data_IF_857762158359
#
_entry.id   IF_857762158359
#
_cell.length_a   1.000
_cell.length_b   1.000
_cell.length_c   1.000
_cell.angle_alpha   90.00
_cell.angle_beta   90.00
_cell.angle_gamma   90.00
#
_symmetry.space_group_name_H-M   'P 1'
#
loop_
_entity.id
_entity.type
_entity.pdbx_description
1 polymer ?
#
# COMPACT_ATOMS: atom_id res chain seq x y z
N UNK A 1 16.59 13.66 -6.65
CA UNK A 1 15.07 13.23 -5.44
C UNK A 1 14.52 14.57 -5.05
N UNK A 2 13.65 15.06 -5.30
CA UNK A 2 13.06 16.39 -5.04
C UNK A 2 11.96 16.54 -3.89
N UNK A 3 11.25 17.30 -3.48
CA UNK A 3 10.21 17.27 -2.33
C UNK A 3 9.41 18.03 -2.21
N UNK A 4 8.26 17.87 -1.90
CA UNK A 4 6.85 19.14 -2.02
C UNK A 4 5.61 18.43 -0.95
N UNK A 5 5.37 19.49 -0.25
CA UNK A 5 3.82 19.39 0.21
C UNK A 5 2.56 19.70 -0.13
N UNK A 6 1.44 18.62 0.11
CA UNK A 6 0.42 19.04 -0.51
C UNK A 6 -0.33 18.93 0.77
N UNK A 7 -1.34 19.99 1.54
CA UNK A 7 -1.69 19.81 3.09
C UNK A 7 -0.98 19.52 3.11
N UNK A 8 -0.58 18.59 4.58
CA UNK A 8 0.01 18.37 5.65
C UNK A 8 0.80 17.15 5.33
N UNK A 9 0.87 16.68 3.92
CA UNK A 9 1.65 15.49 4.01
C UNK A 9 2.79 16.17 3.17
N UNK A 10 4.04 15.32 3.41
CA UNK A 10 5.08 15.49 2.77
C UNK A 10 5.50 14.30 1.63
N UNK A 11 5.67 14.54 0.48
CA UNK A 11 5.70 14.12 -0.45
C UNK A 11 7.43 14.18 -0.71
N UNK A 12 8.21 12.83 -1.51
CA UNK A 12 9.43 12.90 -1.83
C UNK A 12 9.39 11.89 -2.70
N UNK A 13 10.05 12.61 -3.95
CA UNK A 13 10.24 11.86 -5.14
C UNK A 13 11.53 11.61 -5.68
N UNK A 14 11.59 10.17 -5.96
CA UNK A 14 13.19 9.60 -5.85
C UNK A 14 12.77 9.19 -7.92
N UNK A 15 12.99 9.97 -8.68
CA UNK A 15 12.68 9.89 -10.30
C UNK A 15 13.54 9.04 -10.70
N UNK A 16 13.20 8.27 -11.80
CA UNK A 16 13.58 7.26 -13.13
C UNK A 16 14.76 8.27 -13.05
N UNK A 17 16.01 7.41 -14.07
CA UNK A 17 17.41 7.49 -14.38
C UNK A 17 16.56 8.32 -16.23
N UNK A 18 15.75 7.32 -16.42
CA UNK A 18 14.85 7.51 -17.72
C UNK A 18 13.78 8.04 -18.38
N UNK A 19 13.34 8.52 -18.72
CA UNK A 19 11.83 8.60 -19.48
C UNK A 19 11.07 7.63 -19.92
N UNK A 20 9.69 7.39 -19.77
CA UNK A 20 8.72 6.32 -20.13
C UNK A 20 8.86 5.46 -19.08
N UNK A 21 9.02 5.60 -17.52
CA UNK A 21 9.49 4.75 -16.84
C UNK A 21 7.66 4.23 -15.93
N UNK A 22 7.67 3.43 -14.77
CA UNK A 22 6.60 3.45 -13.83
C UNK A 22 6.71 4.10 -12.79
N UNK A 23 5.38 4.28 -12.13
CA UNK A 23 5.59 5.70 -11.10
C UNK A 23 5.24 4.78 -10.12
N UNK A 24 5.75 4.25 -8.53
CA UNK A 24 4.84 3.66 -7.91
C UNK A 24 5.08 4.57 -6.43
N UNK A 25 3.89 4.44 -6.19
CA UNK A 25 3.64 5.01 -5.32
C UNK A 25 3.47 4.86 -3.32
N UNK A 26 3.86 4.99 -2.22
CA UNK A 26 4.46 4.26 -1.58
C UNK A 26 3.78 5.33 -0.21
N UNK A 27 2.59 4.59 0.62
CA UNK A 27 2.63 5.17 2.21
C UNK A 27 3.40 4.57 2.84
N UNK A 28 4.08 6.00 3.49
CA UNK A 28 5.09 5.69 4.47
C UNK A 28 4.31 6.00 5.98
N UNK A 29 5.18 5.34 6.75
CA UNK A 29 4.40 6.21 8.37
C UNK A 29 5.11 7.35 8.80
N UNK A 30 6.08 7.69 9.24
CA UNK A 30 6.88 9.22 9.39
C UNK A 30 8.36 8.77 9.08
N UNK A 31 8.57 8.53 8.18
CA UNK A 31 9.98 8.49 7.12
C UNK A 31 9.71 9.01 5.34
N UNK A 32 10.57 9.55 4.89
CA UNK A 32 10.28 9.65 3.91
C UNK A 32 10.75 8.43 2.33
N UNK A 33 10.80 7.12 2.76
CA UNK A 33 11.34 6.05 2.18
C UNK A 33 12.41 5.98 1.60
N UNK A 34 13.57 6.61 2.08
CA UNK A 34 15.25 6.37 1.62
C UNK A 34 15.36 5.35 1.69
N UNK A 35 15.06 4.79 2.78
CA UNK A 35 15.56 3.31 2.98
C UNK A 35 15.10 2.26 2.14
N UNK A 36 13.71 2.05 1.90
CA UNK A 36 12.61 1.33 1.02
C UNK A 36 14.11 1.52 -0.27
N UNK A 37 14.09 2.86 -0.94
CA UNK A 37 14.36 3.29 -2.16
C UNK A 37 15.85 2.75 -1.65
N UNK A 38 16.75 2.66 -1.28
CA UNK A 38 18.28 2.44 -1.07
C UNK A 38 18.07 0.64 -1.36
N UNK A 39 17.14 0.08 -0.35
CA UNK A 39 17.18 -1.96 -0.71
C UNK A 39 16.70 -1.88 -1.80
N UNK A 40 15.85 -1.16 -2.50
CA UNK A 40 15.16 -1.23 -3.92
C UNK A 40 16.52 -1.30 -4.94
N UNK A 41 17.13 -0.18 -4.82
CA UNK A 41 18.19 -0.06 -6.02
C UNK A 41 19.50 -1.18 -5.22
N UNK A 42 19.75 -1.60 -4.15
CA UNK A 42 20.65 -3.01 -4.38
C UNK A 42 19.89 -4.41 -4.37
N UNK A 43 18.72 -4.06 -4.20
CA UNK A 43 18.10 -5.67 -5.24
C UNK A 43 18.12 -5.62 -6.64
N UNK A 44 18.48 -4.45 -7.45
CA UNK A 44 18.78 -4.55 -8.64
C UNK A 44 17.37 -4.09 -9.76
N UNK A 45 16.67 -3.73 -8.55
CA UNK A 45 15.25 -3.39 -9.60
C UNK A 45 15.06 -2.29 -10.83
N UNK A 46 14.56 -2.99 -11.69
CA UNK A 46 14.51 -2.00 -12.91
C UNK A 46 14.37 -0.96 -12.76
N UNK A 47 14.52 0.53 -13.36
CA UNK A 47 14.53 2.18 -13.29
C UNK A 47 12.73 2.69 -13.30
N UNK A 48 12.91 3.16 -12.29
CA UNK A 48 11.20 3.62 -12.01
C UNK A 48 11.39 4.77 -11.34
N UNK A 49 10.08 5.67 -11.42
CA UNK A 49 10.15 6.25 -10.21
C UNK A 49 9.85 6.06 -8.91
N UNK A 50 9.68 6.33 -7.73
CA UNK A 50 8.79 6.27 -6.58
C UNK A 50 8.88 7.64 -5.69
N UNK A 51 7.57 7.70 -5.55
CA UNK A 51 7.03 8.75 -4.73
C UNK A 51 6.37 8.20 -3.40
N UNK A 52 7.07 8.67 -2.35
CA UNK A 52 6.54 8.33 -0.86
C UNK A 52 5.76 9.47 -0.22
N UNK A 53 4.62 9.06 0.68
CA UNK A 53 4.24 10.54 0.85
C UNK A 53 4.30 10.10 2.44
N UNK A 54 4.44 10.51 3.50
CA UNK A 54 4.01 10.98 4.30
C UNK A 54 3.78 11.48 5.52
N UNK A 55 3.36 11.29 6.80
CA UNK A 55 2.50 12.82 7.14
C UNK A 55 1.11 12.62 7.54
N UNK A 56 0.71 11.43 7.49
CA UNK A 56 -1.12 10.92 7.32
C UNK A 56 -1.28 10.70 9.14
N UNK A 57 -2.12 11.02 9.32
CA UNK A 57 -3.22 10.34 10.72
C UNK A 57 -3.40 8.94 9.85
N UNK A 58 -2.60 8.42 11.07
CA UNK A 58 -2.75 7.07 10.70
C UNK A 58 -3.69 6.21 10.49
N UNK A 59 -4.33 5.88 11.26
CA UNK A 59 -5.51 5.45 11.83
C UNK A 59 -6.96 5.93 11.24
N UNK A 60 -7.25 7.52 11.18
CA UNK A 60 -8.25 8.10 10.27
C UNK A 60 -8.21 8.19 9.34
N UNK A 61 -6.67 8.09 8.44
CA UNK A 61 -6.69 8.23 6.78
C UNK A 61 -6.42 7.18 6.33
N UNK A 62 -6.32 6.17 6.64
CA UNK A 62 -6.12 4.64 5.83
C UNK A 62 -6.95 4.21 6.36
N UNK A 63 -8.12 4.22 7.15
CA UNK A 63 -8.99 3.27 6.98
C UNK A 63 -10.35 3.80 6.50
N UNK A 64 -10.88 2.87 5.58
CA UNK A 64 -11.53 2.17 4.57
C UNK A 64 -13.01 3.03 5.05
N UNK A 65 -13.53 3.02 6.42
CA UNK A 65 -14.83 3.52 7.03
C UNK A 65 -14.39 3.40 8.81
N UNK A 66 -15.36 3.75 9.65
CA UNK A 66 -15.08 4.28 10.77
C UNK A 66 -15.07 3.05 11.33
N UNK A 67 -14.60 2.01 12.58
CA UNK A 67 -14.57 1.28 13.76
C UNK A 67 -14.48 1.43 14.98
N UNK A 68 -15.16 1.22 15.52
CA UNK A 68 -14.56 1.39 17.19
C UNK A 68 -13.31 1.01 17.64
N UNK A 69 -13.32 1.13 19.14
CA UNK A 69 -11.80 1.07 19.63
C UNK A 69 -11.17 -0.02 19.51
N UNK A 70 -10.84 -0.58 18.51
CA UNK A 70 -9.98 -2.13 18.42
C UNK A 70 -8.58 -2.08 18.98
N UNK A 71 -8.25 -1.10 19.27
CA UNK A 71 -6.99 -1.36 20.65
C UNK A 71 -7.07 -0.27 21.94
N UNK A 72 -6.85 -0.37 22.61
CA UNK A 72 -6.87 0.22 24.09
C UNK A 72 -6.48 1.91 24.23
N UNK A 73 -5.44 1.89 23.17
CA UNK A 73 -4.41 3.31 23.17
C UNK A 73 -4.27 4.03 21.63
N UNK A 74 -4.83 3.10 20.93
CA UNK A 74 -4.83 3.64 19.21
C UNK A 74 -4.99 4.99 18.89
N UNK A 75 -5.58 5.96 18.02
CA UNK A 75 -6.15 6.75 17.54
C UNK A 75 -7.09 6.24 17.14
N UNK A 76 -8.74 7.05 16.76
CA UNK A 76 -9.76 6.72 16.57
C UNK A 76 -9.41 5.97 14.59
N UNK A 77 -10.36 4.90 14.01
CA UNK A 77 -10.09 4.95 12.78
C UNK A 77 -11.56 5.47 12.55
N UNK A 78 -11.31 6.74 11.99
CA UNK A 78 -12.48 8.13 11.10
C UNK A 78 -12.99 7.43 9.68
N UNK A 79 -12.34 5.75 9.14
CA UNK A 79 -12.95 6.28 7.65
C UNK A 79 -12.75 7.25 6.39
N UNK A 80 -11.26 8.14 6.76
CA UNK A 80 -10.72 9.28 6.07
C UNK A 80 -10.18 7.90 4.83
N UNK A 81 -10.22 7.27 4.12
CA UNK A 81 -9.04 6.47 3.46
C UNK A 81 -9.81 7.27 2.03
N UNK A 82 -11.42 7.63 1.69
CA UNK A 82 -11.81 7.92 0.57
C UNK A 82 -11.34 9.80 0.02
N UNK A 83 -11.21 10.09 1.51
CA UNK A 83 -10.64 11.74 1.45
C UNK A 83 -9.08 11.98 0.78
N UNK A 84 -8.61 10.57 1.67
CA UNK A 84 -6.80 10.75 1.46
C UNK A 84 -6.58 10.47 -0.20
N UNK A 85 -7.82 9.33 -0.54
CA UNK A 85 -7.37 8.59 -2.08
C UNK A 85 -7.38 9.82 -3.10
N UNK A 86 -8.74 10.76 -2.38
CA UNK A 86 -9.51 11.74 -4.00
C UNK A 86 -7.67 12.61 -3.40
N UNK A 87 -7.40 13.31 -2.23
CA UNK A 87 -5.73 13.99 -2.05
C UNK A 87 -5.17 13.46 -2.78
N UNK A 88 -4.57 12.24 -3.08
CA UNK A 88 -3.79 11.16 -3.68
C UNK A 88 -3.83 11.48 -4.90
N UNK A 89 -5.20 11.35 -5.33
CA UNK A 89 -5.51 10.96 -7.46
C UNK A 89 -5.41 12.37 -8.25
N UNK A 90 -6.34 13.35 -7.35
CA UNK A 90 -5.96 15.05 -7.23
C UNK A 90 -5.16 15.80 -7.19
N UNK A 91 -4.42 16.20 -6.73
CA UNK A 91 -3.31 16.95 -6.19
C UNK A 91 -1.82 15.83 -6.20
N UNK A 92 -1.35 15.04 -5.48
CA UNK A 92 -0.41 14.50 -5.42
C UNK A 92 0.57 13.99 -6.24
N UNK A 93 -0.52 13.20 -7.13
CA UNK A 93 0.19 12.28 -8.47
C UNK A 93 0.25 12.94 -9.26
N UNK A 94 -0.78 14.20 -10.12
CA UNK A 94 -0.62 15.40 -10.77
C UNK A 94 0.37 16.05 -10.48
N UNK A 95 0.67 16.41 -9.39
CA UNK A 95 1.81 17.28 -8.94
C UNK A 95 2.90 16.85 -9.19
N UNK A 96 3.66 15.54 -8.27
CA UNK A 96 4.61 14.39 -9.04
C UNK A 96 4.87 14.47 -10.06
N UNK A 97 3.96 14.03 -11.10
CA UNK A 97 3.94 13.03 -12.41
C UNK A 97 4.53 14.53 -13.40
N UNK A 98 3.94 16.10 -13.09
CA UNK A 98 4.23 17.32 -13.60
C UNK A 98 5.59 17.61 -13.55
N UNK A 99 6.64 16.68 -12.93
CA UNK A 99 7.77 17.21 -12.55
C UNK A 99 9.21 15.84 -13.23
N UNK A 100 8.25 15.33 -13.87
CA UNK A 100 8.61 13.68 -14.41
C UNK A 100 8.61 14.11 -16.12
N UNK A 101 9.95 13.39 -16.82
CA UNK A 101 9.90 13.21 -17.93
C UNK A 101 9.18 12.48 -18.84
N UNK A 102 8.92 12.69 -19.82
CA UNK A 102 8.07 11.73 -20.80
C UNK A 102 6.75 10.94 -20.23
N UNK A 103 6.39 10.01 -21.19
CA UNK A 103 5.29 9.34 -20.18
C UNK A 103 5.00 8.29 -19.45
N UNK A 104 3.88 8.63 -18.38
CA UNK A 104 4.18 7.27 -17.14
C UNK A 104 3.66 6.17 -17.88
N UNK A 105 4.19 5.24 -17.75
CA UNK A 105 4.50 3.81 -18.23
C UNK A 105 3.25 2.84 -17.47
N UNK A 106 3.15 2.96 -16.37
CA UNK A 106 1.98 2.12 -15.88
C UNK A 106 2.09 3.08 -14.15
N UNK A 107 1.34 2.72 -13.43
CA UNK A 107 0.78 3.36 -12.01
C UNK A 107 0.91 1.97 -10.88
N UNK A 108 2.01 2.29 -10.04
CA UNK A 108 1.88 0.98 -8.61
C UNK A 108 0.98 2.27 -7.63
N UNK A 109 0.63 1.07 -6.43
CA UNK A 109 0.09 1.69 -5.21
C UNK A 109 0.99 0.70 -4.25
N UNK A 110 1.94 0.65 -3.08
CA UNK A 110 2.01 0.37 -2.48
C UNK A 110 1.90 0.66 -0.79
N UNK A 111 1.67 -0.05 0.39
CA UNK A 111 1.58 0.19 1.60
C UNK A 111 1.95 -1.21 2.53
N UNK A 112 2.41 -0.54 3.59
CA UNK A 112 2.51 -1.46 4.90
C UNK A 112 1.54 -1.26 5.80
N UNK A 113 1.20 -2.78 6.32
CA UNK A 113 -0.35 -2.40 7.40
C UNK A 113 -1.09 -1.92 7.24
N UNK A 114 -1.72 -0.85 7.82
CA UNK A 114 -2.95 0.44 7.31
C UNK A 114 -2.19 0.62 5.71
N UNK A 115 -1.43 0.94 5.66
CA UNK A 115 -1.22 1.84 4.24
C UNK A 115 -1.67 0.32 3.20
N UNK A 116 -1.13 -1.04 3.48
CA UNK A 116 -1.69 -2.19 2.87
C UNK A 116 -2.95 -2.51 2.67
N UNK A 117 -3.83 -2.11 3.68
CA UNK A 117 -5.53 -2.41 3.67
C UNK A 117 -5.67 -1.21 2.63
N UNK A 118 -5.48 0.18 2.86
CA UNK A 118 -5.90 1.26 1.68
C UNK A 118 -5.36 0.77 0.53
N UNK A 119 -3.67 0.05 0.05
CA UNK A 119 -3.66 -0.24 -1.31
C UNK A 119 -4.91 -0.80 -1.60
N UNK A 120 -5.37 -2.28 -1.35
CA UNK A 120 -6.17 -2.82 -1.80
C UNK A 120 -7.59 -2.42 -1.60
N UNK A 121 -8.11 -1.64 -0.62
CA UNK A 121 -9.05 -0.54 -0.64
C UNK A 121 -9.16 0.49 -2.27
N UNK A 122 -8.16 1.27 -2.35
CA UNK A 122 -8.25 1.91 -3.85
C UNK A 122 -8.42 1.17 -5.06
N UNK A 123 -8.17 0.06 -5.20
CA UNK A 123 -8.51 -0.69 -6.51
C UNK A 123 -10.05 -0.64 -6.55
N UNK A 124 -11.04 -0.56 -5.76
CA UNK A 124 -12.29 -0.73 -5.57
C UNK A 124 -12.57 0.67 -5.95
N UNK A 125 -12.04 1.82 -5.71
CA UNK A 125 -12.31 3.18 -5.53
C UNK A 125 -11.59 3.83 -7.18
N UNK A 126 -10.95 3.46 -7.59
CA UNK A 126 -10.20 4.15 -8.52
C UNK A 126 -9.47 3.27 -9.39
N UNK A 127 -9.33 3.06 -11.15
CA UNK A 127 -8.85 2.41 -11.76
C UNK A 127 -7.26 3.03 -12.40
N UNK A 128 -6.78 3.88 -11.22
CA UNK A 128 -5.38 4.65 -11.96
C UNK A 128 -4.28 3.50 -11.60
N UNK A 129 -4.48 2.22 -10.81
CA UNK A 129 -3.13 1.93 -10.35
C UNK A 129 -3.24 0.16 -11.53
N UNK A 130 -2.76 -0.50 -11.61
CA UNK A 130 -2.36 -1.55 -12.92
C UNK A 130 -1.66 -2.26 -11.88
N UNK A 131 -0.83 -2.05 -11.01
CA UNK A 131 -0.35 -3.17 -9.97
C UNK A 131 -0.69 -2.23 -8.44
N UNK A 132 -0.20 -3.30 -7.35
CA UNK A 132 -0.46 -2.91 -6.17
C UNK A 132 0.33 -4.19 -4.89
N UNK A 133 0.91 -3.39 -4.41
CA UNK A 133 1.68 -4.08 -3.17
C UNK A 133 0.95 -3.85 -1.87
N UNK A 134 0.78 -4.89 -0.84
CA UNK A 134 -0.20 -5.14 0.46
C UNK A 134 0.81 -5.59 1.11
N UNK A 135 1.92 -5.21 1.98
CA UNK A 135 2.71 -5.38 2.74
C UNK A 135 2.76 -5.90 4.11
N UNK A 136 2.09 -6.80 4.91
CA UNK A 136 1.57 -7.15 6.30
C UNK A 136 0.38 -5.72 6.70
N UNK A 137 -0.47 -6.06 5.19
CA UNK A 137 -1.45 -5.47 5.32
C UNK A 137 -3.06 -5.82 6.37
N UNK A 138 -3.15 -4.55 6.83
CA UNK A 138 -3.95 -4.63 7.99
C UNK A 138 -5.59 -5.33 7.35
N UNK A 139 -5.16 -6.37 6.86
CA UNK A 139 -6.34 -6.90 5.83
C UNK A 139 -7.33 -7.53 7.04
N UNK A 140 -7.29 -7.96 8.33
CA UNK A 140 -8.12 -8.32 9.49
C UNK A 140 -9.32 -7.39 9.73
N UNK A 141 -8.79 -6.13 8.96
CA UNK A 141 -9.61 -4.67 9.33
C UNK A 141 -11.24 -5.03 9.46
N UNK A 142 -12.40 -4.38 10.52
CA UNK A 142 -13.39 -5.03 10.22
C UNK A 142 -14.14 -4.90 9.00
N UNK A 143 -15.11 -5.85 8.37
CA UNK A 143 -15.98 -6.23 7.46
C UNK A 143 -14.95 -6.06 6.14
N UNK A 144 -13.59 -5.96 6.06
CA UNK A 144 -12.73 -5.48 5.10
C UNK A 144 -13.04 -6.85 4.05
N UNK A 145 -12.93 -7.97 4.63
CA UNK A 145 -12.32 -9.39 3.36
C UNK A 145 -13.93 -9.44 2.88
N UNK A 146 -15.14 -9.32 3.87
CA UNK A 146 -16.48 -9.26 3.22
C UNK A 146 -17.05 -8.14 2.27
N UNK A 147 -16.51 -6.73 2.54
CA UNK A 147 -16.42 -6.10 1.82
C UNK A 147 -15.76 -6.33 0.33
N UNK A 148 -14.35 -6.89 0.61
CA UNK A 148 -13.64 -6.83 -1.01
C UNK A 148 -14.06 -8.53 -1.85
N UNK A 149 -14.89 -9.03 -1.30
CA UNK A 149 -15.81 -10.60 -1.98
C UNK A 149 -17.12 -10.24 -2.44
N UNK A 150 -17.60 -8.81 -1.88
CA UNK A 150 -18.95 -8.77 -2.03
C UNK A 150 -18.63 -7.27 -3.29
N UNK A 151 -17.62 -6.90 -3.17
CA UNK A 151 -17.68 -6.05 -4.40
C UNK A 151 -16.65 -6.09 -5.85
N UNK A 152 -16.47 -5.74 -6.75
CA UNK A 152 -16.12 -5.75 -7.88
C UNK A 152 -14.95 -4.41 -7.99
N UNK A 153 -13.92 -4.70 -8.36
CA UNK A 153 -12.79 -3.79 -8.29
C UNK A 153 -12.60 -3.17 -9.65
N UNK A 154 -12.75 -1.32 -9.81
CA UNK A 154 -13.04 -0.81 -10.76
C UNK A 154 -12.28 -0.96 -12.08
N UNK A 155 -11.13 -2.33 -11.91
CA UNK A 155 -10.45 -2.38 -12.93
C UNK A 155 -9.50 -3.84 -12.43
N UNK A 156 -8.92 -4.83 -12.77
CA UNK A 156 -8.63 -5.72 -12.33
C UNK A 156 -6.69 -5.11 -12.21
N UNK A 157 -6.01 -5.34 -11.64
CA UNK A 157 -4.62 -4.92 -11.59
C UNK A 157 -3.71 -6.05 -12.67
N UNK A 158 -2.85 -5.74 -13.39
CA UNK A 158 -2.07 -6.73 -14.15
C UNK A 158 -1.10 -7.62 -12.61
N UNK A 159 -1.04 -6.79 -11.85
CA UNK A 159 -0.65 -7.64 -10.74
C UNK A 159 -0.27 -6.91 -9.23
N UNK A 160 -0.55 -7.99 -8.37
CA UNK A 160 -1.23 -7.94 -6.73
C UNK A 160 -0.36 -8.73 -5.65
N UNK A 161 0.09 -8.38 -5.08
CA UNK A 161 1.82 -9.07 -4.01
C UNK A 161 0.59 -8.90 -2.71
N UNK A 162 0.96 -9.66 -2.51
CA UNK A 162 0.68 -10.08 -0.32
C UNK A 162 1.51 -10.17 -0.01
N UNK A 163 2.19 -9.71 1.08
CA UNK A 163 3.06 -10.41 2.09
C UNK A 163 2.47 -10.53 3.74
N UNK A 164 3.14 -11.40 4.34
CA UNK A 164 2.90 -11.33 6.07
C UNK A 164 3.98 -12.52 6.48
N UNK A 165 4.30 -11.88 7.69
CA UNK A 165 4.83 -12.26 9.12
C UNK A 165 4.83 -13.82 9.60
N UNK A 166 5.23 -14.80 9.62
CA UNK A 166 4.40 -15.94 9.71
C UNK A 166 4.45 -15.95 11.42
N UNK A 167 4.13 -15.00 12.32
CA UNK A 167 4.37 -14.79 13.15
C UNK A 167 2.85 -13.65 13.30
N UNK A 168 2.56 -12.80 12.69
CA UNK A 168 1.61 -11.91 13.27
C UNK A 168 0.43 -12.22 13.65
N UNK A 169 -0.22 -13.24 13.06
CA UNK A 169 -1.25 -14.05 13.87
C UNK A 169 -1.26 -14.56 15.04
N UNK A 170 0.08 -14.78 15.74
CA UNK A 170 0.13 -14.81 17.30
C UNK A 170 -0.31 -14.02 17.95
N UNK A 171 -0.82 -12.62 17.51
CA UNK A 171 -1.18 -11.70 18.39
C UNK A 171 -2.48 -12.41 19.56
N UNK A 172 -2.92 -11.72 20.42
CA UNK A 172 -4.03 -11.56 21.26
C UNK A 172 -4.98 -11.17 21.00
N UNK A 173 -4.98 -10.20 20.24
CA UNK A 173 -6.08 -9.40 19.81
C UNK A 173 -6.67 -9.92 18.76
N UNK A 174 -8.25 -9.76 19.01
CA UNK A 174 -9.35 -10.86 18.52
C UNK A 174 -9.08 -10.75 16.79
N UNK A 175 -8.76 -9.11 16.26
CA UNK A 175 -8.50 -8.97 14.77
C UNK A 175 -7.13 -9.42 14.42
N UNK A 176 -6.26 -8.85 15.19
CA UNK A 176 -4.83 -9.21 14.19
C UNK A 176 -4.78 -10.94 14.61
N UNK A 177 -5.56 -11.96 15.46
CA UNK A 177 -5.49 -12.99 15.42
C UNK A 177 -5.39 -13.18 13.66
N UNK A 178 -6.96 -12.93 13.31
CA UNK A 178 -7.31 -13.38 11.68
C UNK A 178 -6.66 -12.92 10.96
N UNK A 179 -5.69 -12.01 10.31
CA UNK A 179 -4.86 -11.53 9.55
C UNK A 179 -4.04 -12.50 8.71
N UNK A 180 -3.79 -13.34 8.85
CA UNK A 180 -3.07 -14.58 8.34
C UNK A 180 -4.42 -15.32 7.28
N UNK A 181 -5.36 -15.62 7.93
CA UNK A 181 -6.79 -16.12 7.55
C UNK A 181 -7.19 -14.93 5.94
N UNK A 182 -7.68 -14.49 6.62
CA UNK A 182 -8.29 -13.12 5.76
C UNK A 182 -6.87 -12.59 4.49
N UNK A 183 -5.67 -12.50 4.86
CA UNK A 183 -4.96 -12.44 3.81
C UNK A 183 -4.90 -13.46 2.26
N UNK A 184 -4.73 -14.46 2.95
CA UNK A 184 -4.87 -15.98 2.48
C UNK A 184 -6.36 -16.29 1.32
N UNK A 185 -7.06 -15.58 2.14
CA UNK A 185 -8.45 -16.02 1.41
C UNK A 185 -8.57 -15.09 0.67
N UNK A 186 -8.27 -13.80 0.76
CA UNK A 186 -8.06 -12.63 -0.28
C UNK A 186 -7.41 -13.22 -1.57
N UNK A 187 -6.11 -13.47 -1.32
CA UNK A 187 -5.21 -13.69 -2.16
C UNK A 187 -6.11 -14.84 -3.53
N UNK A 188 -6.38 -16.12 -2.17
CA UNK A 188 -7.04 -16.81 -3.55
C UNK A 188 -8.27 -16.31 -4.20
N UNK A 189 -9.28 -15.30 -3.40
CA UNK A 189 -9.90 -14.76 -4.34
C UNK A 189 -9.46 -14.06 -5.70
N UNK A 190 -8.65 -13.23 -5.14
CA UNK A 190 -7.89 -12.31 -6.64
C UNK A 190 -7.24 -13.14 -7.66
N UNK A 191 -6.74 -14.50 -6.81
CA UNK A 191 -6.35 -15.43 -8.14
C UNK A 191 -7.45 -16.35 -9.02
N UNK A 192 -8.67 -16.43 -7.91
CA UNK A 192 -9.51 -16.73 -9.18
C UNK A 192 -10.43 -15.92 -9.86
N UNK A 193 -10.17 -14.15 -9.71
CA UNK A 193 -10.41 -13.81 -10.72
C UNK A 193 -9.61 -13.78 -12.01
N UNK A 194 -8.19 -13.91 -12.01
CA UNK A 194 -7.47 -14.34 -13.14
C UNK A 194 -5.98 -13.02 -13.04
N UNK A 195 -6.33 -12.62 -12.30
CA UNK A 195 -5.24 -11.59 -11.36
C UNK A 195 -4.24 -12.26 -10.87
N UNK A 196 -2.90 -11.88 -11.85
CA UNK A 196 -1.45 -12.41 -11.21
C UNK A 196 -1.27 -12.10 -9.89
N UNK A 197 -1.59 -12.81 -8.69
CA UNK A 197 -1.52 -12.88 -7.44
C UNK A 197 -0.56 -13.15 -6.65
N UNK A 198 0.66 -12.66 -6.13
CA UNK A 198 1.55 -12.98 -5.34
C UNK A 198 1.19 -13.47 -3.74
N UNK A 199 1.51 -14.58 -2.99
CA UNK A 199 1.50 -14.24 -1.16
C UNK A 199 2.59 -15.02 -1.08
N UNK A 200 3.25 -14.31 -0.14
CA UNK A 200 4.79 -14.70 0.41
C UNK A 200 4.21 -14.83 1.78
N UNK A 201 4.72 -15.43 2.80
CA UNK A 201 4.93 -15.70 4.10
C UNK A 201 5.92 -15.70 4.57
N UNK A 202 6.36 -14.28 4.96
CA UNK A 202 7.82 -13.81 5.86
C UNK A 202 8.54 -14.20 7.25
N UNK A 203 9.54 -14.57 7.56
CA UNK A 203 9.46 -15.61 8.45
C UNK A 203 9.44 -14.19 10.10
N UNK A 204 9.02 -14.24 11.22
CA UNK A 204 8.56 -13.22 11.85
C UNK A 204 7.10 -12.81 12.51
N UNK A 205 7.82 -11.46 12.47
CA UNK A 205 6.23 -10.61 13.21
C UNK A 205 6.04 -9.35 12.55
N UNK A 206 4.84 -8.41 12.66
CA UNK A 206 4.44 -7.71 12.28
C UNK A 206 5.84 -6.24 11.46
N UNK A 207 6.56 -6.37 12.64
CA UNK A 207 7.67 -4.74 13.16
C UNK A 207 8.93 -5.37 12.04
N UNK A 208 8.85 -7.20 11.92
CA UNK A 208 10.91 -7.67 11.86
C UNK A 208 10.57 -7.15 9.93
N UNK A 209 11.43 -7.02 9.34
CA UNK A 209 12.33 -6.32 8.03
C UNK A 209 11.68 -5.65 7.58
N UNK A 210 10.71 -4.54 8.06
CA UNK A 210 9.49 -3.75 7.25
C UNK A 210 10.12 -3.23 6.05
N UNK A 211 11.60 -2.80 6.08
CA UNK A 211 12.09 -2.46 4.82
C UNK A 211 12.48 -3.48 3.59
N UNK A 212 12.74 -4.44 4.32
CA UNK A 212 13.00 -5.41 2.86
C UNK A 212 11.99 -6.09 2.47
N UNK A 213 10.81 -6.45 3.31
CA UNK A 213 9.36 -6.83 2.66
C UNK A 213 8.90 -5.76 2.16
N UNK A 214 8.89 -4.29 2.16
CA UNK A 214 8.24 -3.29 1.78
C UNK A 214 9.19 -3.59 0.27
N UNK A 215 10.46 -3.38 0.31
CA UNK A 215 11.61 -3.40 -0.73
C UNK A 215 10.63 -4.95 -1.77
N UNK A 216 10.49 -5.79 -1.30
CA UNK A 216 10.31 -7.06 -2.02
C UNK A 216 8.23 -7.17 -2.50
N UNK A 217 8.12 -6.44 -2.15
CA UNK A 217 6.62 -6.28 -3.05
C UNK A 217 6.73 -5.34 -3.89
N UNK A 218 7.30 -4.15 -3.88
CA UNK A 218 7.71 -3.51 -5.00
C UNK A 218 8.24 -4.17 -5.73
N UNK A 219 9.70 -4.88 -5.84
CA UNK A 219 10.17 -4.94 -6.67
C UNK A 219 9.25 -6.36 -7.62
N UNK A 220 8.16 -7.16 -7.16
CA UNK A 220 7.32 -8.22 -7.73
C UNK A 220 6.43 -7.52 -8.26
#
# INVERSE_FOLDING_TARGET
>A
MFTFTSGNKKITVYPALAENRPVIYLTTYNNDGGDVYAELQKLGCPDFTLVTISGLNWEAELSPWAAGDLFKYSEMFTGGADAYLKLLTQEIMPQAESMLFGKIAWRGLAGYSLAGLFTVYALYKTDLFSRAASMSGSLWYPGFKDFALQNTLRIAPQHLYFSLGDKEARARNQYLKTVQQCTEELAAHYRSLGINTCYELNPGGHYHNIISRSAAGIKW
#
